data_IF_345693171496
#
_entry.id   IF_345693171496
#
_cell.length_a   1.000
_cell.length_b   1.000
_cell.length_c   1.000
_cell.angle_alpha   90.00
_cell.angle_beta   90.00
_cell.angle_gamma   90.00
#
_symmetry.space_group_name_H-M   'P 1'
#
loop_
_entity.id
_entity.type
_entity.pdbx_description
1 polymer ?
#
# COMPACT_ATOMS: atom_id res chain seq x y z
N UNK A 1 11.14 -16.16 -6.72
CA UNK A 1 10.61 -15.40 -5.92
C UNK A 1 9.45 -15.50 -5.29
N UNK A 2 9.11 -15.62 -3.87
CA UNK A 2 8.25 -15.95 -2.90
C UNK A 2 6.56 -14.86 -3.30
N UNK A 3 5.89 -14.80 -3.75
CA UNK A 3 4.62 -14.05 -4.08
C UNK A 3 4.22 -13.08 -2.65
N UNK A 4 4.23 -14.06 -1.53
CA UNK A 4 4.35 -13.89 0.04
C UNK A 4 4.94 -12.39 0.62
N UNK A 5 5.88 -12.48 -0.48
CA UNK A 5 6.64 -11.51 0.15
C UNK A 5 5.96 -10.25 -0.12
N UNK A 6 5.76 -9.97 -0.80
CA UNK A 6 5.46 -8.72 -1.68
C UNK A 6 3.86 -8.43 -1.01
N UNK A 7 2.98 -9.36 -0.52
CA UNK A 7 1.65 -9.10 -0.55
C UNK A 7 1.45 -7.87 0.42
N UNK A 8 2.48 -7.29 1.45
CA UNK A 8 2.32 -6.50 2.33
C UNK A 8 2.22 -5.23 1.64
N UNK A 9 3.31 -4.76 0.18
CA UNK A 9 3.08 -3.41 -0.41
C UNK A 9 2.09 -3.91 -1.32
N UNK A 10 1.33 -4.61 -1.84
CA UNK A 10 0.18 -4.87 -2.70
C UNK A 10 -1.36 -4.30 -1.76
N UNK A 11 -1.35 -4.83 -0.39
CA UNK A 11 -2.22 -4.17 0.65
C UNK A 11 -1.92 -3.18 0.64
N UNK A 12 -0.91 -2.28 0.64
CA UNK A 12 -0.77 -0.91 1.28
C UNK A 12 -0.58 0.00 0.20
N UNK A 13 -0.45 -0.45 -1.32
CA UNK A 13 -0.80 0.09 -2.25
C UNK A 13 -2.38 0.59 -2.81
N UNK A 14 -2.92 -0.92 -2.40
CA UNK A 14 -4.41 -0.87 -2.92
C UNK A 14 -5.20 0.33 -2.16
N UNK A 15 -5.50 0.67 -1.16
CA UNK A 15 -5.84 1.99 -0.48
C UNK A 15 -5.51 3.01 -1.46
N UNK A 16 -4.35 3.82 -2.02
CA UNK A 16 -3.55 4.67 -2.38
C UNK A 16 -4.21 4.84 -3.88
N UNK A 17 -4.08 3.57 -4.41
CA UNK A 17 -4.82 3.18 -5.89
C UNK A 17 -6.67 3.39 -6.25
N UNK A 18 -7.29 3.41 -5.01
CA UNK A 18 -8.56 3.43 -5.33
C UNK A 18 -8.70 4.55 -4.72
N UNK A 19 -8.31 5.75 -4.15
CA UNK A 19 -8.06 6.69 -4.08
C UNK A 19 -8.22 7.35 -5.11
N UNK A 20 -6.98 7.52 -5.67
CA UNK A 20 -6.84 8.13 -7.14
C UNK A 20 -7.79 7.66 -8.29
N UNK A 21 -8.31 6.44 -8.37
CA UNK A 21 -9.30 6.00 -9.20
C UNK A 21 -10.45 6.78 -8.74
N UNK A 22 -11.06 7.10 -7.39
CA UNK A 22 -12.23 8.11 -7.51
C UNK A 22 -12.16 8.87 -7.77
N UNK A 23 -10.72 9.80 -7.62
CA UNK A 23 -10.42 11.25 -7.73
C UNK A 23 -10.85 11.14 -9.19
N UNK A 24 -10.53 9.99 -9.96
CA UNK A 24 -9.97 9.63 -11.57
C UNK A 24 -11.41 10.12 -12.04
N UNK A 25 -12.60 8.96 -11.33
CA UNK A 25 -13.75 9.09 -12.08
C UNK A 25 -14.85 10.43 -11.75
N UNK A 26 -14.53 10.63 -10.62
CA UNK A 26 -15.76 12.03 -9.79
C UNK A 26 -15.56 13.07 -10.96
N UNK A 27 -14.38 13.75 -11.47
CA UNK A 27 -14.56 15.16 -11.99
C UNK A 27 -13.64 14.94 -13.29
N UNK A 28 -12.50 13.68 -13.16
CA UNK A 28 -11.39 13.62 -14.89
C UNK A 28 -10.60 14.31 -14.61
N UNK A 29 -10.10 14.81 -13.52
CA UNK A 29 -9.44 15.99 -13.43
C UNK A 29 -8.89 15.76 -11.44
N UNK A 30 -7.53 15.58 -11.30
CA UNK A 30 -7.23 16.09 -10.01
C UNK A 30 -7.10 17.51 -9.72
N UNK A 31 -7.66 17.96 -8.73
CA UNK A 31 -7.90 19.66 -8.40
C UNK A 31 -6.97 19.86 -7.29
N UNK A 32 -6.62 20.64 -6.50
CA UNK A 32 -5.58 21.39 -5.42
C UNK A 32 -6.26 20.57 -4.45
N UNK A 33 -7.37 19.86 -4.07
CA UNK A 33 -8.18 19.52 -2.58
C UNK A 33 -7.98 18.13 -2.85
N UNK A 34 -7.49 17.84 -4.08
CA UNK A 34 -7.39 15.75 -4.32
C UNK A 34 -5.91 15.58 -3.95
N UNK A 35 -4.97 16.56 -4.12
CA UNK A 35 -3.32 16.33 -3.79
C UNK A 35 -2.99 16.18 -2.52
N UNK A 36 -4.14 16.64 -1.75
CA UNK A 36 -3.60 16.37 -0.41
C UNK A 36 -4.19 14.71 0.41
N UNK A 37 -5.02 14.17 0.15
CA UNK A 37 -5.51 12.99 0.01
C UNK A 37 -4.41 11.80 -0.71
N UNK A 38 -4.42 12.24 -1.74
CA UNK A 38 -3.02 11.80 -2.54
C UNK A 38 -1.91 11.89 -2.00
N UNK A 39 -1.63 12.62 -1.39
CA UNK A 39 -0.09 12.61 -0.91
C UNK A 39 0.24 12.01 0.88
N UNK A 40 -0.89 11.95 1.61
CA UNK A 40 -1.43 10.87 2.38
C UNK A 40 -1.37 9.62 2.09
N UNK A 41 -2.00 9.28 1.13
CA UNK A 41 -2.17 8.16 0.57
C UNK A 41 -0.67 7.47 -0.06
N UNK A 42 0.45 8.25 -0.45
CA UNK A 42 1.65 8.37 -0.89
C UNK A 42 2.38 7.90 0.51
N UNK A 43 2.45 8.49 1.26
CA UNK A 43 2.78 8.14 2.38
C UNK A 43 2.51 7.21 3.52
N UNK A 44 1.33 6.86 3.25
CA UNK A 44 1.26 5.76 3.74
C UNK A 44 1.75 4.63 3.49
N UNK A 45 1.45 4.52 2.27
CA UNK A 45 2.17 3.23 1.39
C UNK A 45 3.21 3.03 1.94
N UNK A 46 4.55 4.28 1.66
CA UNK A 46 5.64 4.30 1.73
C UNK A 46 6.33 3.51 3.09
N UNK A 47 5.25 4.06 4.32
CA UNK A 47 5.10 3.97 5.84
C UNK A 47 5.35 2.25 6.01
N UNK A 48 4.41 1.81 5.76
CA UNK A 48 4.03 0.60 4.87
C UNK A 48 4.84 -0.34 4.37
N UNK A 49 5.45 -0.08 3.40
CA UNK A 49 6.58 -0.34 2.44
C UNK A 49 7.94 -0.62 3.37
N UNK A 50 7.91 0.46 4.47
CA UNK A 50 9.36 0.12 5.82
C UNK A 50 9.22 -0.52 6.60
N UNK A 51 8.10 -1.06 6.89
CA UNK A 51 7.59 -2.12 8.04
C UNK A 51 8.31 -3.56 8.28
N UNK A 52 8.96 -4.13 8.54
CA UNK A 52 9.39 -5.62 8.15
C UNK A 52 8.43 -6.33 8.89
N UNK A 53 8.53 -7.56 7.50
CA UNK A 53 7.84 -8.50 8.07
C UNK A 53 8.21 -9.49 8.58
N UNK A 54 7.22 -9.87 10.05
CA UNK A 54 8.22 -10.81 11.44
C UNK A 54 8.58 -11.62 10.47
N UNK A 55 9.72 -12.84 11.06
CA UNK A 55 9.92 -14.35 10.31
C UNK A 55 9.06 -14.76 10.70
N UNK A 56 7.77 -15.71 9.64
CA UNK A 56 7.47 -16.81 9.55
C UNK A 56 7.74 -17.62 10.91
N UNK A 57 7.72 -17.53 11.75
CA UNK A 57 8.11 -18.26 13.14
C UNK A 57 6.67 -19.42 12.89
N UNK A 58 7.39 -20.73 12.38
CA UNK A 58 6.23 -21.76 11.58
C UNK A 58 7.05 -23.24 11.35
N UNK A 59 8.05 -22.89 10.64
CA UNK A 59 9.10 -24.24 10.24
C UNK A 59 10.77 -24.43 10.77
N UNK A 60 10.42 -24.13 11.79
CA UNK A 60 11.85 -24.53 12.69
C UNK A 60 11.49 -25.22 14.04
N UNK A 61 10.77 -26.21 14.20
CA UNK A 61 10.80 -27.22 15.29
C UNK A 61 10.67 -28.34 15.42
N UNK A 62 11.59 -29.17 14.64
CA UNK A 62 11.95 -30.35 14.84
C UNK A 62 13.18 -30.35 14.36
N UNK A 63 13.84 -30.98 15.60
CA UNK A 63 15.36 -31.30 15.75
C UNK A 63 16.49 -31.00 15.68
#
# INVERSE_FOLDING_TARGET
MKISAYWKSVIAAAGPVLLAAQAAIEDGRIDSGEWIPIGVAVLVALGVWGIPNKPKTGGQVRQ
#
